data_IF_973505947535
#
_entry.id   IF_973505947535
#
_cell.length_a   1.000
_cell.length_b   1.000
_cell.length_c   1.000
_cell.angle_alpha   90.00
_cell.angle_beta   90.00
_cell.angle_gamma   90.00
#
_symmetry.space_group_name_H-M   'P 1'
#
loop_
_entity.id
_entity.type
_entity.pdbx_description
1 polymer ?
#
# COMPACT_ATOMS: atom_id res chain seq x y z
N UNK A 1 -3.76 9.61 26.68
CA UNK A 1 -3.61 9.66 25.01
C UNK A 1 -3.23 10.97 24.74
N UNK A 2 -1.84 11.55 24.54
CA UNK A 2 -1.44 12.95 24.02
C UNK A 2 -1.72 13.45 23.16
N UNK A 3 -2.53 15.24 22.90
CA UNK A 3 -2.35 15.48 21.82
C UNK A 3 -1.71 16.43 21.39
N UNK A 4 -0.96 16.51 20.25
CA UNK A 4 -0.02 17.76 19.50
C UNK A 4 -1.09 18.60 18.99
N UNK A 5 -0.79 19.55 18.82
CA UNK A 5 -1.03 20.73 17.93
C UNK A 5 -0.22 21.40 17.15
N UNK A 6 -0.74 21.45 15.78
CA UNK A 6 0.27 22.39 14.55
C UNK A 6 1.29 21.60 13.92
N UNK A 7 0.97 19.99 13.39
CA UNK A 7 2.05 19.25 13.26
C UNK A 7 2.43 18.81 12.47
N UNK A 8 3.33 19.43 11.53
CA UNK A 8 4.10 19.22 10.19
C UNK A 8 3.88 17.91 9.67
N UNK A 9 3.27 17.35 8.39
CA UNK A 9 2.92 16.04 7.92
C UNK A 9 4.29 15.66 7.35
N UNK A 10 5.03 16.66 6.73
CA UNK A 10 6.08 15.76 5.76
C UNK A 10 7.01 15.27 6.96
N UNK A 11 7.49 15.25 8.05
CA UNK A 11 7.77 14.61 8.90
C UNK A 11 7.26 12.58 8.73
N UNK A 12 5.82 12.78 8.78
CA UNK A 12 5.05 11.82 8.77
C UNK A 12 4.63 10.98 7.62
N UNK A 13 4.76 11.41 6.52
CA UNK A 13 5.02 10.72 5.24
C UNK A 13 6.40 10.71 4.55
N UNK A 14 6.53 9.23 3.72
CA UNK A 14 7.58 9.20 3.14
C UNK A 14 7.97 9.76 1.93
N UNK A 15 6.90 10.68 1.04
CA UNK A 15 7.42 12.00 0.54
C UNK A 15 7.77 13.08 0.70
N UNK A 16 7.55 13.44 2.17
CA UNK A 16 8.38 14.09 2.70
C UNK A 16 7.82 15.90 2.22
N UNK A 17 6.66 15.84 1.89
CA UNK A 17 5.78 16.92 1.47
C UNK A 17 4.67 17.10 2.07
N UNK A 18 3.58 18.57 1.99
CA UNK A 18 2.73 18.83 2.57
C UNK A 18 2.18 19.50 3.87
N UNK A 19 1.47 20.55 4.21
CA UNK A 19 1.26 21.18 5.62
C UNK A 19 0.85 20.83 6.79
N UNK A 20 0.52 21.19 7.43
CA UNK A 20 0.17 20.84 8.70
C UNK A 20 -1.06 19.77 9.34
N UNK A 21 -1.09 19.32 10.13
CA UNK A 21 -2.39 19.02 10.90
C UNK A 21 -2.89 19.99 12.05
N UNK A 22 -4.16 20.06 12.51
CA UNK A 22 -4.31 20.93 13.59
C UNK A 22 -4.29 20.26 15.07
N UNK A 23 -4.56 18.69 15.13
CA UNK A 23 -4.00 18.21 15.77
C UNK A 23 -3.48 17.13 15.46
N UNK A 24 -2.69 16.21 16.26
CA UNK A 24 -2.24 14.95 16.17
C UNK A 24 -2.43 13.84 17.19
N UNK A 25 -2.80 12.79 17.30
CA UNK A 25 -3.10 12.01 18.28
C UNK A 25 -2.58 10.35 18.30
N UNK A 26 -1.84 9.96 18.93
CA UNK A 26 -1.45 8.39 19.04
C UNK A 26 -3.05 7.71 19.70
N UNK A 27 -2.71 6.42 19.43
CA UNK A 27 -3.81 5.69 20.24
C UNK A 27 -3.22 4.00 20.57
N UNK A 28 -2.80 3.62 21.72
CA UNK A 28 -2.04 2.46 21.41
C UNK A 28 -2.57 1.36 22.28
N UNK A 29 -4.56 1.66 21.78
CA UNK A 29 -5.80 0.36 22.53
C UNK A 29 -6.69 1.06 21.70
N UNK A 30 -7.66 0.48 21.44
CA UNK A 30 -9.16 0.06 21.22
C UNK A 30 -9.98 1.31 21.81
N UNK A 31 -9.55 1.39 23.13
CA UNK A 31 -10.12 2.21 24.34
C UNK A 31 -9.25 3.68 23.96
N UNK A 32 -8.55 3.83 23.74
CA UNK A 32 -7.72 5.57 22.58
C UNK A 32 -8.69 5.85 21.64
N UNK A 33 -8.89 5.01 20.86
CA UNK A 33 -9.30 4.89 19.46
C UNK A 33 -11.08 5.84 19.58
N UNK A 34 -11.71 4.77 20.32
CA UNK A 34 -13.18 4.87 20.67
C UNK A 34 -13.12 6.45 21.88
N UNK A 35 -12.06 6.46 22.56
CA UNK A 35 -12.20 7.79 23.26
C UNK A 35 -12.48 9.51 22.17
N UNK A 36 -11.40 8.96 21.49
CA UNK A 36 -10.71 10.20 20.28
C UNK A 36 -11.94 10.26 19.48
N UNK A 37 -12.38 8.94 19.07
CA UNK A 37 -13.91 10.25 17.54
C UNK A 37 -14.96 10.07 18.46
N UNK A 38 -15.12 9.43 19.87
CA UNK A 38 -16.26 10.04 20.65
C UNK A 38 -15.96 11.49 20.79
N UNK A 39 -14.90 12.23 21.01
CA UNK A 39 -14.44 13.62 21.79
C UNK A 39 -14.58 14.49 20.24
N UNK A 40 -13.84 14.11 18.78
CA UNK A 40 -14.15 14.58 17.79
C UNK A 40 -15.38 14.48 17.40
N UNK A 41 -16.01 13.82 17.40
CA UNK A 41 -17.25 14.50 17.16
C UNK A 41 -18.25 15.18 17.44
N UNK A 42 -17.78 15.22 18.94
CA UNK A 42 -18.41 16.76 20.35
C UNK A 42 -18.16 18.11 19.31
N UNK A 43 -16.77 17.94 18.78
CA UNK A 43 -15.92 18.89 18.16
C UNK A 43 -15.99 18.71 16.71
N UNK A 44 -16.84 18.26 16.34
CA UNK A 44 -17.10 18.49 14.75
C UNK A 44 -15.83 18.12 13.83
N UNK A 45 -14.79 17.61 14.28
CA UNK A 45 -13.52 17.13 13.55
C UNK A 45 -13.55 15.75 12.65
N UNK A 46 -13.37 16.12 11.92
CA UNK A 46 -12.55 15.14 10.96
C UNK A 46 -11.47 14.25 11.77
N UNK A 47 -11.15 13.01 11.58
CA UNK A 47 -10.13 11.58 11.47
C UNK A 47 -9.56 11.60 10.45
N UNK A 48 -7.98 11.70 10.49
CA UNK A 48 -7.68 10.98 9.39
C UNK A 48 -6.64 9.76 10.26
N UNK A 49 -6.81 8.45 10.01
CA UNK A 49 -6.34 7.33 10.48
C UNK A 49 -4.81 7.35 9.20
N UNK A 50 -3.62 7.34 10.09
CA UNK A 50 -2.20 7.47 9.53
C UNK A 50 -1.48 6.23 10.07
N UNK A 51 -1.28 5.19 8.85
CA UNK A 51 -0.47 4.26 9.15
C UNK A 51 1.09 4.62 9.45
N UNK A 52 2.06 4.02 8.24
CA UNK A 52 3.48 4.43 8.21
C UNK A 52 3.39 6.11 7.25
N UNK A 53 3.12 6.29 6.58
CA UNK A 53 2.61 7.12 6.22
C UNK A 53 3.32 6.68 4.52
N UNK A 54 3.90 6.02 4.28
CA UNK A 54 4.38 5.02 2.94
C UNK A 54 3.39 5.22 1.47
N UNK A 55 1.76 5.66 1.94
CA UNK A 55 1.29 5.42 0.76
C UNK A 55 0.41 6.56 0.88
N UNK A 56 0.67 7.75 1.48
CA UNK A 56 -0.09 8.79 1.56
C UNK A 56 0.38 10.42 1.17
N UNK A 57 -0.42 11.25 0.41
CA UNK A 57 -0.38 12.26 -0.11
C UNK A 57 -0.81 13.44 0.72
N UNK A 58 0.12 14.36 1.41
CA UNK A 58 -1.00 15.37 2.41
C UNK A 58 -0.65 16.86 1.43
N UNK A 59 -1.99 17.35 1.49
CA UNK A 59 -1.90 19.24 0.95
C UNK A 59 -0.86 19.56 1.62
N UNK A 60 -0.89 21.24 0.99
CA UNK A 60 -0.06 21.71 2.15
C UNK A 60 -0.79 22.76 2.56
N UNK A 61 -1.99 22.94 2.56
CA UNK A 61 -3.15 23.50 3.92
C UNK A 61 -2.71 23.13 5.10
N UNK A 62 -3.21 23.40 5.91
CA UNK A 62 -3.84 22.82 7.04
C UNK A 62 -5.03 21.93 7.08
N UNK A 63 -4.58 20.62 8.17
CA UNK A 63 -5.99 19.91 7.45
C UNK A 63 -6.65 19.93 9.20
N UNK A 64 -7.60 20.42 9.12
CA UNK A 64 -8.66 21.15 10.05
C UNK A 64 -9.49 20.12 10.76
N UNK A 65 -8.80 18.94 11.37
CA UNK A 65 -8.95 18.07 12.01
C UNK A 65 -7.86 17.39 12.53
N UNK A 66 -8.14 16.04 12.82
CA UNK A 66 -6.93 15.14 13.54
C UNK A 66 -6.38 13.99 12.58
N UNK A 67 -5.41 14.01 12.89
CA UNK A 67 -4.42 12.97 12.24
C UNK A 67 -4.55 11.80 13.56
N UNK A 68 -5.32 10.53 13.25
CA UNK A 68 -4.44 9.66 14.29
C UNK A 68 -3.46 8.92 14.02
N UNK A 69 -2.32 8.59 14.43
CA UNK A 69 -1.07 7.62 14.74
C UNK A 69 -1.81 6.45 15.35
N UNK A 70 -2.16 5.61 14.56
CA UNK A 70 -3.11 3.94 15.35
C UNK A 70 -1.49 3.30 15.38
N UNK A 71 -1.19 3.17 16.44
CA UNK A 71 -0.30 2.20 17.35
C UNK A 71 -0.46 0.65 17.88
N UNK A 72 -1.92 0.61 17.98
CA UNK A 72 -2.07 -0.48 18.81
C UNK A 72 -1.49 -1.82 18.13
N UNK A 73 -0.48 -2.48 19.02
CA UNK A 73 0.47 -3.55 19.11
C UNK A 73 -0.22 -4.83 19.77
N UNK A 74 0.57 -6.37 19.20
CA UNK A 74 0.22 -7.58 19.45
C UNK A 74 0.25 -8.14 18.02
N UNK A 75 1.08 -9.34 18.66
CA UNK A 75 0.94 -10.36 17.66
C UNK A 75 0.38 -11.57 18.35
N UNK A 76 -0.81 -12.42 18.03
CA UNK A 76 -1.17 -13.79 19.09
C UNK A 76 -1.39 -14.52 17.99
N UNK A 77 -0.80 -15.70 18.09
CA UNK A 77 -1.46 -17.23 17.57
C UNK A 77 -2.99 -17.41 18.20
N UNK A 78 -3.92 -17.57 17.87
CA UNK A 78 -5.22 -17.17 18.34
C UNK A 78 -6.09 -18.76 17.96
N UNK A 79 -5.29 -19.58 16.88
CA UNK A 79 -5.79 -20.66 16.64
C UNK A 79 -4.93 -21.74 16.16
N UNK A 80 -4.90 -22.76 15.77
CA UNK A 80 -3.34 -23.70 15.38
C UNK A 80 -4.45 -25.11 14.56
N UNK A 81 -4.05 -25.61 13.78
CA UNK A 81 -4.13 -26.75 13.22
C UNK A 81 -2.80 -27.52 12.70
N UNK A 82 -2.57 -28.72 12.29
CA UNK A 82 -1.92 -29.59 11.71
C UNK A 82 -1.04 -28.70 10.21
N UNK A 83 -2.21 -27.95 9.77
CA UNK A 83 -2.22 -27.17 7.91
C UNK A 83 -1.99 -25.50 8.28
N UNK A 84 -2.51 -25.04 9.33
CA UNK A 84 -2.67 -23.57 9.35
C UNK A 84 -2.66 -22.89 10.99
N UNK A 85 -2.02 -21.91 10.94
CA UNK A 85 -2.23 -21.12 11.79
C UNK A 85 -3.43 -19.36 11.93
N UNK A 86 -4.32 -19.18 12.25
CA UNK A 86 -4.69 -18.09 12.82
C UNK A 86 -4.13 -16.99 13.52
N UNK A 87 -3.71 -15.96 13.11
CA UNK A 87 -2.76 -15.05 13.58
C UNK A 87 -4.01 -13.50 13.82
N UNK A 88 -3.76 -13.02 15.32
CA UNK A 88 -4.32 -11.65 15.12
C UNK A 88 -3.26 -11.20 15.64
N UNK A 89 -2.95 -9.99 15.02
CA UNK A 89 -1.88 -8.90 14.64
C UNK A 89 -2.73 -7.27 14.89
N UNK A 90 -1.72 -6.57 15.44
CA UNK A 90 -2.66 -4.83 16.15
C UNK A 90 -2.33 -4.24 15.14
N UNK A 91 -2.81 -3.07 14.55
CA UNK A 91 -3.20 -2.22 14.14
C UNK A 91 -1.82 -1.94 13.34
N UNK A 92 -1.41 -1.23 14.76
CA UNK A 92 -0.01 -0.80 14.70
C UNK A 92 1.37 -1.12 14.51
N UNK A 93 1.48 -2.42 14.26
CA UNK A 93 2.15 -3.59 13.96
C UNK A 93 3.04 -3.30 12.81
N UNK A 94 4.79 -2.99 12.28
CA UNK A 94 5.23 -3.03 11.90
C UNK A 94 5.10 -4.01 10.22
N UNK A 95 4.49 -3.66 9.38
CA UNK A 95 4.46 -4.62 8.39
C UNK A 95 5.34 -6.12 7.77
N UNK A 96 6.70 -5.63 7.60
CA UNK A 96 7.63 -6.02 7.51
C UNK A 96 8.36 -6.67 8.67
N UNK A 97 8.21 -6.50 9.64
CA UNK A 97 7.85 -7.29 11.33
C UNK A 97 6.96 -8.14 11.45
N UNK A 98 5.90 -8.18 11.03
CA UNK A 98 4.86 -8.88 10.74
C UNK A 98 5.29 -10.20 9.72
N UNK A 99 5.70 -10.10 8.77
CA UNK A 99 5.97 -11.18 7.45
C UNK A 99 7.17 -11.73 8.52
N UNK A 100 8.43 -10.85 8.82
CA UNK A 100 9.07 -11.38 9.45
C UNK A 100 9.37 -12.86 10.24
N UNK A 101 8.44 -12.42 11.09
CA UNK A 101 7.95 -13.33 12.02
C UNK A 101 6.91 -14.16 11.93
N UNK A 102 6.00 -14.22 11.18
CA UNK A 102 5.55 -14.88 10.56
C UNK A 102 6.59 -16.41 9.54
N UNK A 103 7.60 -15.69 8.57
CA UNK A 103 8.26 -16.62 8.26
C UNK A 103 9.33 -17.24 9.62
N UNK A 104 9.72 -16.81 10.62
CA UNK A 104 10.33 -17.46 11.92
C UNK A 104 9.04 -18.20 12.30
N UNK A 105 8.30 -18.17 12.34
CA UNK A 105 6.70 -19.46 12.90
C UNK A 105 7.13 -20.32 11.39
N UNK A 106 7.95 -20.39 10.80
CA UNK A 106 7.54 -21.34 9.60
C UNK A 106 6.01 -21.26 8.59
N UNK A 107 5.48 -20.18 8.90
CA UNK A 107 4.19 -19.90 8.16
C UNK A 107 3.83 -18.66 7.19
N UNK A 108 3.72 -19.63 6.13
CA UNK A 108 3.42 -19.16 4.73
C UNK A 108 2.37 -18.27 4.21
N UNK A 109 2.36 -17.36 3.44
CA UNK A 109 1.10 -16.68 2.70
C UNK A 109 1.65 -15.44 3.16
N UNK A 110 2.51 -14.62 3.56
CA UNK A 110 2.37 -13.34 3.54
C UNK A 110 4.40 -13.06 3.09
N UNK A 111 5.44 -13.60 2.64
CA UNK A 111 6.71 -14.14 2.58
C UNK A 111 7.03 -13.21 1.63
N UNK A 112 6.28 -13.54 0.48
CA UNK A 112 5.94 -12.23 -0.95
C UNK A 112 6.06 -10.83 -1.09
N UNK A 113 5.35 -10.56 0.03
CA UNK A 113 4.99 -9.25 0.94
C UNK A 113 6.14 -8.73 1.80
N UNK A 114 6.95 -8.94 2.00
CA UNK A 114 8.18 -8.40 2.66
C UNK A 114 8.75 -7.50 2.10
N UNK A 115 9.43 -6.40 3.41
CA UNK A 115 9.67 -5.05 2.71
C UNK A 115 9.04 -4.29 2.04
N UNK A 116 7.67 -4.19 2.38
CA UNK A 116 6.39 -3.49 2.29
C UNK A 116 6.46 -2.57 3.50
N UNK A 117 6.66 -1.07 3.17
CA UNK A 117 6.63 -0.38 3.87
C UNK A 117 5.17 0.11 4.83
N UNK A 118 4.97 0.49 5.88
CA UNK A 118 3.58 0.61 6.34
C UNK A 118 3.25 -0.32 7.25
N UNK A 119 1.76 -0.18 8.17
CA UNK A 119 1.49 -1.04 9.17
C UNK A 119 0.26 -2.11 8.80
N UNK A 120 0.65 -3.33 9.49
CA UNK A 120 -0.66 -4.42 9.33
C UNK A 120 -1.86 -3.71 9.47
N UNK A 121 -2.84 -2.55 9.74
CA UNK A 121 -3.85 -2.39 9.88
C UNK A 121 -4.38 -0.82 8.72
N UNK A 122 -3.15 -0.95 8.03
CA UNK A 122 -3.20 -0.29 6.87
C UNK A 122 -3.08 -1.33 5.81
N UNK A 123 -2.42 -2.39 5.59
CA UNK A 123 -2.68 -3.52 4.15
C UNK A 123 -3.78 -3.76 3.78
N UNK A 124 -5.42 -3.77 4.61
CA UNK A 124 -6.32 -3.75 4.17
C UNK A 124 -7.10 -2.98 3.56
N UNK A 125 -6.74 -2.15 3.41
CA UNK A 125 -7.15 -0.23 3.47
C UNK A 125 -7.08 -0.90 1.66
N UNK A 126 -5.85 -1.01 0.88
CA UNK A 126 -5.66 -1.02 -0.41
C UNK A 126 -5.48 -2.31 -1.05
N UNK A 127 -5.88 -3.57 -0.35
CA UNK A 127 -5.73 -4.71 -0.45
C UNK A 127 -3.98 -4.95 -1.06
N UNK A 128 -3.15 -4.74 0.12
CA UNK A 128 -1.62 -4.35 -0.08
C UNK A 128 -1.04 -5.73 -1.04
N UNK A 129 -0.13 -5.98 -1.80
CA UNK A 129 0.25 -6.80 -2.40
C UNK A 129 1.42 -6.68 -3.09
N UNK A 130 2.05 -7.83 -3.35
CA UNK A 130 3.44 -7.82 -4.00
C UNK A 130 3.63 -9.30 -4.56
N UNK A 131 4.22 -9.46 -5.79
CA UNK A 131 5.09 -10.84 -6.30
C UNK A 131 4.16 -11.97 -6.07
N UNK A 132 2.75 -11.24 -6.43
CA UNK A 132 1.50 -12.54 -6.56
C UNK A 132 0.85 -13.30 -5.49
N UNK A 133 1.29 -12.26 -4.33
CA UNK A 133 0.56 -12.58 -2.62
C UNK A 133 -0.19 -11.53 -2.43
N UNK A 134 -1.15 -11.10 -2.23
CA UNK A 134 -2.50 -10.05 -1.52
C UNK A 134 -2.70 -10.33 -0.22
N UNK A 135 -2.67 -9.55 0.55
CA UNK A 135 -3.64 -9.32 2.15
C UNK A 135 -4.82 -10.31 1.99
N UNK A 136 -5.75 -9.90 0.98
CA UNK A 136 -6.89 -10.75 0.71
C UNK A 136 -6.87 -12.43 0.20
N UNK A 137 -5.79 -12.68 0.25
CA UNK A 137 -5.51 -14.30 0.41
C UNK A 137 -5.37 -14.79 1.63
N UNK A 138 -4.91 -13.80 2.56
CA UNK A 138 -4.67 -14.40 4.22
C UNK A 138 -5.78 -14.21 4.93
N UNK A 139 -6.41 -12.82 4.73
CA UNK A 139 -6.82 -12.06 5.88
C UNK A 139 -8.17 -12.97 5.68
N UNK A 140 -8.92 -13.23 7.02
CA UNK A 140 -10.28 -14.03 7.80
C UNK A 140 -10.84 -13.29 7.85
N UNK A 141 -10.60 -11.96 8.95
CA UNK A 141 -11.64 -11.02 9.56
C UNK A 141 -10.65 -9.86 9.85
N UNK A 142 -11.29 -8.68 10.49
CA UNK A 142 -10.29 -7.67 11.05
C UNK A 142 -11.57 -6.77 12.31
N UNK A 143 -11.08 -6.57 13.14
CA UNK A 143 -11.75 -5.77 13.89
C UNK A 143 -11.73 -3.94 13.95
N UNK A 144 -12.56 -3.24 13.42
CA UNK A 144 -12.49 -2.20 13.51
C UNK A 144 -13.44 -1.29 14.47
N UNK A 145 -13.10 -0.09 14.75
CA UNK A 145 -14.32 1.06 15.51
C UNK A 145 -15.25 1.58 14.07
N UNK A 146 -16.15 1.43 14.55
CA UNK A 146 -17.17 1.64 13.32
C UNK A 146 -17.41 2.92 13.87
N UNK A 147 -17.17 4.36 13.29
CA UNK A 147 -17.63 5.52 13.65
C UNK A 147 -18.94 6.24 13.53
N UNK A 148 -20.04 5.39 12.37
CA UNK A 148 -21.21 5.59 12.09
C UNK A 148 -22.38 4.83 13.12
N UNK A 149 -21.99 3.34 14.20
CA UNK A 149 -22.62 2.97 14.81
C UNK A 149 -21.90 3.16 16.61
N UNK A 150 -20.84 3.84 16.68
CA UNK A 150 -19.98 4.03 17.84
C UNK A 150 -20.04 2.96 18.53
N UNK A 151 -20.00 1.69 17.66
CA UNK A 151 -19.51 0.33 18.30
C UNK A 151 -18.06 -0.65 17.51
N UNK A 152 -17.00 -1.15 18.57
CA UNK A 152 -16.44 -1.78 17.84
C UNK A 152 -16.95 -2.84 17.02
N UNK A 153 -16.96 -3.71 15.86
CA UNK A 153 -17.17 -4.39 15.10
C UNK A 153 -16.18 -5.08 14.54
N UNK A 154 -16.44 -6.68 14.36
CA UNK A 154 -15.59 -7.88 13.31
C UNK A 154 -16.68 -7.56 11.79
N UNK A 155 -15.46 -7.54 11.02
CA UNK A 155 -15.73 -7.32 9.19
C UNK A 155 -14.77 -8.14 9.01
N UNK A 156 -15.64 -9.95 8.34
CA UNK A 156 -14.54 -11.12 7.47
C UNK A 156 -14.22 -10.49 6.42
N UNK A 157 -13.40 -10.96 5.61
CA UNK A 157 -12.36 -10.96 4.42
C UNK A 157 -13.64 -10.56 3.28
N UNK A 158 -14.78 -11.20 3.39
CA UNK A 158 -15.51 -11.51 1.95
C UNK A 158 -16.33 -9.41 2.25
N UNK A 159 -16.34 -9.30 3.41
CA UNK A 159 -17.35 -8.18 3.51
C UNK A 159 -16.20 -6.80 3.03
N UNK A 160 -15.10 -7.21 3.40
CA UNK A 160 -13.93 -6.10 2.83
C UNK A 160 -13.84 -5.70 1.11
N UNK A 161 -14.90 -6.34 0.62
CA UNK A 161 -14.77 -6.19 -0.89
C UNK A 161 -13.36 -5.90 -1.28
N UNK A 162 -12.72 -6.89 -1.31
CA UNK A 162 -11.11 -6.54 -2.01
C UNK A 162 -11.23 -6.74 -3.61
N UNK A 163 -10.56 -6.05 -4.28
CA UNK A 163 -10.28 -6.03 -5.52
C UNK A 163 -8.39 -5.30 -5.53
N UNK A 164 -8.11 -5.46 -6.75
CA UNK A 164 -6.75 -4.62 -7.30
C UNK A 164 -6.54 -3.70 -6.74
N UNK A 165 -5.99 -2.55 -6.01
CA UNK A 165 -5.73 -2.07 -5.34
C UNK A 165 -6.73 -1.59 -4.45
N UNK A 166 -7.58 -1.70 -3.80
CA UNK A 166 -9.01 -1.80 -3.34
C UNK A 166 -9.98 -2.32 -2.52
N UNK A 167 -10.71 -1.39 -1.58
CA UNK A 167 -11.46 -2.12 -0.82
C UNK A 167 -12.45 -1.66 -0.03
N UNK A 168 -13.28 -1.66 0.51
CA UNK A 168 -14.67 -1.16 1.13
C UNK A 168 -13.61 0.65 1.97
N UNK A 169 -12.71 0.16 2.73
CA UNK A 169 -12.31 1.22 3.61
C UNK A 169 -11.60 2.23 2.48
N UNK A 170 -10.99 2.33 1.42
CA UNK A 170 -10.86 2.69 0.29
C UNK A 170 -11.78 3.95 -0.62
N UNK A 171 -12.48 3.15 -0.66
CA UNK A 171 -13.87 3.48 -1.53
C UNK A 171 -15.10 3.86 -0.75
N UNK A 172 -15.71 3.21 -0.46
CA UNK A 172 -17.55 3.47 -0.44
C UNK A 172 -17.53 2.87 0.85
N UNK A 173 -16.90 3.16 2.07
CA UNK A 173 -16.80 3.48 3.35
C UNK A 173 -15.60 4.10 3.86
N UNK A 174 -15.02 5.06 2.84
CA UNK A 174 -13.81 5.75 3.59
C UNK A 174 -14.18 6.89 4.49
N UNK A 175 -13.42 6.41 5.44
CA UNK A 175 -13.06 7.55 6.83
C UNK A 175 -14.12 6.75 7.75
N UNK A 176 -15.04 5.08 7.44
CA UNK A 176 -15.97 5.06 8.54
C UNK A 176 -15.16 4.35 9.56
N UNK A 177 -14.30 3.56 8.91
CA UNK A 177 -13.76 2.71 9.90
C UNK A 177 -12.63 2.81 10.44
N UNK A 178 -11.90 2.62 12.07
CA UNK A 178 -10.66 2.51 12.16
C UNK A 178 -9.54 1.29 12.51
N UNK A 179 -9.31 0.69 11.99
CA UNK A 179 -8.89 -0.62 12.05
C UNK A 179 -8.17 -0.84 13.30
N UNK A 180 -8.45 -1.67 14.06
CA UNK A 180 -7.71 -1.87 15.02
C UNK A 180 -6.88 -3.02 15.33
N UNK A 181 -7.23 -4.49 14.75
CA UNK A 181 -6.47 -5.59 14.38
C UNK A 181 -6.74 -6.34 13.41
N UNK A 182 -6.09 -7.31 13.18
CA UNK A 182 -6.30 -7.97 11.63
C UNK A 182 -6.18 -9.89 11.98
N UNK A 183 -6.98 -10.46 11.41
CA UNK A 183 -6.50 -11.65 11.91
C UNK A 183 -6.05 -12.63 10.40
N UNK A 184 -4.98 -12.88 10.56
CA UNK A 184 -4.72 -14.15 8.85
C UNK A 184 -4.88 -15.40 9.35
N UNK A 185 -5.07 -16.00 8.44
CA UNK A 185 -4.40 -17.47 8.78
C UNK A 185 -3.36 -17.84 7.28
N UNK A 186 -2.60 -18.07 7.77
CA UNK A 186 -1.36 -18.66 7.23
C UNK A 186 -0.73 -20.27 7.80
N UNK A 187 -0.50 -20.49 6.63
CA UNK A 187 -0.21 -22.40 6.28
C UNK A 187 0.90 -22.58 6.79
N UNK A 188 1.34 -23.68 7.36
CA UNK A 188 1.91 -24.68 7.21
C UNK A 188 2.74 -25.14 6.42
N UNK A 189 2.70 -24.45 5.26
CA UNK A 189 3.91 -25.15 4.17
C UNK A 189 5.08 -24.68 3.59
N UNK A 190 5.63 -24.86 2.83
CA UNK A 190 6.85 -24.63 2.00
C UNK A 190 6.35 -23.95 0.83
N UNK A 191 6.83 -22.75 0.03
CA UNK A 191 6.39 -22.30 -0.85
C UNK A 191 7.00 -23.15 -1.96
N UNK A 192 5.89 -23.13 -3.41
CA UNK A 192 6.10 -24.14 -4.27
C UNK A 192 5.70 -23.43 -5.58
N UNK A 193 6.61 -24.03 -6.10
CA UNK A 193 6.48 -22.85 -8.24
C UNK A 193 4.93 -23.20 -8.46
N UNK A 194 4.61 -22.63 -9.33
CA UNK A 194 5.12 -21.84 -10.28
C UNK A 194 4.74 -19.91 -9.08
N UNK A 195 6.66 -19.62 -9.18
CA UNK A 195 6.63 -18.34 -8.51
C UNK A 195 6.24 -17.41 -9.26
N UNK A 196 6.27 -16.08 -9.28
CA UNK A 196 6.03 -14.94 -9.91
C UNK A 196 7.20 -14.84 -10.60
N UNK A 197 6.77 -14.07 -12.00
CA UNK A 197 8.13 -14.14 -12.92
C UNK A 197 9.54 -13.13 -12.37
N UNK A 198 9.30 -12.62 -11.58
CA UNK A 198 10.90 -11.75 -11.29
C UNK A 198 11.06 -12.63 -9.86
N UNK A 199 10.49 -13.34 -9.31
CA UNK A 199 10.91 -14.59 -8.49
C UNK A 199 11.19 -14.88 -9.07
N UNK A 200 11.00 -16.06 -10.02
CA UNK A 200 11.59 -17.29 -10.57
C UNK A 200 12.73 -17.02 -11.26
N UNK A 201 13.23 -15.31 -12.25
CA UNK A 201 14.02 -15.04 -12.50
C UNK A 201 15.53 -14.55 -11.66
N UNK A 202 15.14 -14.52 -10.12
CA UNK A 202 16.05 -13.80 -9.29
C UNK A 202 16.70 -15.88 -8.99
N UNK A 203 15.64 -16.26 -8.75
CA UNK A 203 16.22 -17.82 -8.05
C UNK A 203 16.41 -18.61 -9.24
N UNK A 204 16.78 -18.37 -10.39
CA UNK A 204 17.33 -19.37 -11.93
C UNK A 204 18.81 -18.48 -11.34
N UNK A 205 18.53 -16.87 -11.96
CA UNK A 205 20.02 -16.67 -11.98
C UNK A 205 20.83 -16.42 -11.03
N UNK A 206 20.74 -16.89 -9.23
CA UNK A 206 21.16 -17.27 -8.21
C UNK A 206 21.25 -18.57 -8.40
N UNK A 207 20.83 -19.72 -9.23
CA UNK A 207 21.06 -21.21 -9.17
C UNK A 207 20.47 -21.55 -7.77
N UNK A 208 19.16 -21.25 -7.15
CA UNK A 208 18.81 -21.33 -6.06
C UNK A 208 18.15 -22.61 -5.95
N UNK A 209 18.97 -23.78 -5.95
CA UNK A 209 18.11 -25.17 -5.90
C UNK A 209 17.00 -25.68 -4.45
N UNK A 210 17.06 -24.92 -3.37
CA UNK A 210 16.25 -25.10 -1.81
C UNK A 210 15.75 -23.81 -1.50
N UNK A 211 14.08 -24.28 -2.54
CA UNK A 211 13.32 -22.56 -2.04
C UNK A 211 12.49 -23.22 -0.68
N UNK A 212 12.75 -21.84 -0.06
CA UNK A 212 11.63 -22.27 1.89
C UNK A 212 11.68 -20.47 1.80
N UNK A 213 10.74 -20.45 2.91
CA UNK A 213 10.28 -18.62 3.24
C UNK A 213 11.33 -17.89 3.17
N UNK A 214 12.66 -18.26 4.08
CA UNK A 214 13.81 -17.31 3.99
C UNK A 214 14.43 -17.01 2.60
N UNK A 215 14.69 -17.97 1.68
CA UNK A 215 15.06 -17.64 0.74
C UNK A 215 13.90 -16.97 0.18
N UNK A 216 12.43 -16.63 -0.51
CA UNK A 216 11.46 -15.94 -1.13
C UNK A 216 11.74 -14.69 -0.41
N UNK A 217 11.81 -14.73 1.04
CA UNK A 217 11.96 -13.18 1.59
C UNK A 217 13.39 -12.58 1.24
N UNK A 218 14.39 -13.48 1.22
CA UNK A 218 15.81 -12.75 1.03
C UNK A 218 15.34 -12.40 -0.76
N UNK A 219 15.14 -13.01 -1.24
CA UNK A 219 14.92 -12.86 -2.93
C UNK A 219 13.72 -11.18 -3.10
N UNK A 220 13.17 -11.40 -2.52
CA UNK A 220 12.25 -10.17 -2.66
C UNK A 220 12.60 -8.99 -1.89
N UNK A 221 13.39 -9.10 -0.99
CA UNK A 221 14.24 -7.77 -0.50
C UNK A 221 15.17 -7.42 -1.57
N UNK A 222 15.66 -7.68 -2.18
CA UNK A 222 16.78 -7.67 -3.45
C UNK A 222 16.10 -7.06 -4.38
N UNK A 223 15.25 -7.70 -5.40
CA UNK A 223 14.28 -7.19 -6.41
C UNK A 223 13.71 -5.96 -5.64
N UNK A 224 13.44 -5.49 -4.51
CA UNK A 224 13.00 -4.63 -4.07
C UNK A 224 13.72 -3.48 -4.17
N UNK A 225 15.26 -3.52 -3.78
CA UNK A 225 16.43 -2.85 -3.39
C UNK A 225 16.78 -2.40 -4.81
N UNK A 226 16.74 -3.13 -5.77
CA UNK A 226 17.23 -2.86 -7.05
C UNK A 226 16.12 -1.76 -7.84
N UNK A 227 15.07 -2.37 -7.63
CA UNK A 227 14.03 -1.71 -7.82
C UNK A 227 12.74 -0.13 -7.60
N UNK A 228 13.32 0.02 -5.54
CA UNK A 228 12.59 0.98 -5.32
C UNK A 228 13.98 1.61 -4.81
N UNK A 229 13.25 3.08 -4.64
CA UNK A 229 14.46 3.43 -3.88
C UNK A 229 14.17 3.40 -2.43
N UNK A 230 15.48 3.78 -1.39
CA UNK A 230 15.06 3.75 0.37
C UNK A 230 14.38 5.30 0.52
N UNK A 231 12.90 5.34 0.82
CA UNK A 231 12.31 6.74 0.89
C UNK A 231 12.74 7.59 2.00
N UNK A 232 14.05 6.62 3.02
CA UNK A 232 15.03 7.68 3.79
C UNK A 232 16.30 8.60 3.23
N UNK A 233 16.27 8.16 1.94
CA UNK A 233 17.29 8.70 1.42
C UNK A 233 17.21 9.48 -0.10
N UNK A 234 16.18 8.90 -0.76
CA UNK A 234 15.22 9.59 -1.64
C UNK A 234 13.76 9.21 -1.47
N UNK A 235 12.91 10.42 -0.86
CA UNK A 235 11.77 10.92 -0.84
C UNK A 235 10.80 10.52 -1.66
N UNK A 236 9.69 9.01 -1.55
CA UNK A 236 8.90 8.71 -2.23
C UNK A 236 7.42 8.04 -1.73
N UNK A 237 6.71 7.94 -2.57
CA UNK A 237 5.50 7.04 -1.55
C UNK A 237 5.73 5.45 -2.23
N UNK A 238 6.36 5.04 -2.83
CA UNK A 238 6.91 3.78 -3.86
C UNK A 238 6.21 3.62 -4.86
N UNK A 239 5.11 2.74 -5.72
CA UNK A 239 4.70 2.72 -6.85
C UNK A 239 3.39 4.02 -6.92
N UNK A 240 3.75 4.66 -7.34
CA UNK A 240 3.16 6.07 -7.70
C UNK A 240 1.80 6.21 -8.44
N UNK A 241 1.68 5.41 -8.77
CA UNK A 241 0.86 5.00 -9.91
C UNK A 241 0.48 3.07 -9.88
N UNK A 242 -1.52 3.31 -9.99
CA UNK A 242 -1.46 2.17 -9.76
C UNK A 242 -1.13 1.48 -11.77
N UNK A 243 -1.29 -0.28 -11.99
CA UNK A 243 -1.32 -0.26 -13.11
C UNK A 243 -2.87 -0.25 -13.86
N UNK A 244 -2.49 0.41 -15.14
CA UNK A 244 -3.92 0.61 -15.50
C UNK A 244 -4.45 -0.66 -15.99
N UNK A 245 -5.98 -1.01 -15.79
CA UNK A 245 -6.89 -1.51 -15.74
C UNK A 245 -8.10 -1.16 -18.02
N UNK A 246 -7.25 -2.37 -18.62
CA UNK A 246 -8.06 -2.20 -19.75
C UNK A 246 -8.89 -3.04 -19.94
N UNK A 247 -9.91 -2.64 -21.09
CA UNK A 247 -11.33 -3.49 -21.99
C UNK A 247 -10.01 -4.24 -22.97
N UNK A 248 -10.61 -5.86 -23.00
CA UNK A 248 -9.88 -6.25 -24.80
C UNK A 248 -9.88 -5.60 -25.65
N UNK A 249 -10.83 -4.81 -25.95
CA UNK A 249 -10.79 -4.34 -27.38
C UNK A 249 -9.36 -2.91 -27.34
N UNK A 250 -9.40 -2.42 -25.98
CA UNK A 250 -7.94 -1.67 -26.13
C UNK A 250 -6.71 -2.25 -25.88
N UNK A 251 -6.61 -3.66 -25.30
CA UNK A 251 -5.41 -4.18 -25.40
C UNK A 251 -5.03 -4.55 -26.65
N UNK A 252 -6.42 -4.86 -27.52
CA UNK A 252 -6.02 -5.54 -28.64
C UNK A 252 -5.46 -4.00 -29.69
N UNK A 253 -5.99 -3.29 -29.46
CA UNK A 253 -5.77 -2.01 -30.25
C UNK A 253 -4.32 -1.65 -30.44
N UNK A 254 -3.60 -1.26 -28.85
CA UNK A 254 -2.72 -0.94 -28.66
C UNK A 254 -1.57 -2.24 -29.25
N UNK A 255 -1.71 -3.20 -29.24
CA UNK A 255 -0.75 -4.54 -29.28
C UNK A 255 -0.94 -4.70 -31.14
N UNK A 256 -1.55 -3.25 -31.97
CA UNK A 256 -1.32 -3.36 -32.91
C UNK A 256 -0.02 -2.86 -34.13
N UNK A 257 -0.21 -1.75 -32.00
CA UNK A 257 1.51 -0.47 -32.71
C UNK A 257 2.65 -1.45 -31.47
N UNK A 258 2.22 -1.97 -30.37
CA UNK A 258 2.87 -2.35 -29.46
C UNK A 258 2.52 -3.87 -29.27
N UNK A 259 3.41 -4.72 -30.23
CA UNK A 259 2.89 -5.98 -29.89
C UNK A 259 3.82 -6.93 -28.81
N UNK A 260 5.05 -6.40 -28.05
CA UNK A 260 5.39 -6.43 -26.63
C UNK A 260 5.09 -5.98 -25.38
N UNK A 261 3.70 -5.15 -25.89
CA UNK A 261 3.11 -4.57 -24.68
C UNK A 261 2.57 -5.85 -23.48
N UNK A 262 3.60 -5.79 -22.47
CA UNK A 262 3.38 -6.74 -20.67
C UNK A 262 1.29 -6.64 -20.65
N UNK A 263 1.31 -7.77 -20.72
CA UNK A 263 -0.33 -7.72 -19.84
C UNK A 263 -0.65 -8.93 -18.89
N UNK A 264 -1.38 -8.89 -18.00
CA UNK A 264 -2.25 -10.20 -17.34
C UNK A 264 -3.44 -10.07 -17.39
N UNK A 265 -4.11 -11.18 -17.81
CA UNK A 265 -5.68 -11.37 -18.03
C UNK A 265 -6.22 -11.05 -16.35
N UNK A 266 -7.46 -10.40 -15.80
CA UNK A 266 -7.81 -10.30 -15.02
C UNK A 266 -9.24 -11.10 -14.81
N UNK A 267 -9.24 -11.51 -13.61
CA UNK A 267 -10.52 -12.41 -13.15
C UNK A 267 -12.24 -11.61 -13.67
N UNK A 268 -12.17 -10.38 -13.60
CA UNK A 268 -13.34 -9.57 -14.10
C UNK A 268 -13.63 -9.90 -15.97
N UNK A 269 -12.46 -9.75 -16.30
CA UNK A 269 -12.47 -9.85 -17.76
C UNK A 269 -11.37 -8.69 -18.70
N UNK A 270 -11.15 -8.25 -17.67
CA UNK A 270 -10.17 -6.83 -17.99
C UNK A 270 -8.58 -7.44 -18.20
N UNK A 271 -8.03 -6.57 -18.39
CA UNK A 271 -6.21 -6.64 -18.13
C UNK A 271 -5.54 -5.55 -18.07
N UNK A 272 -4.76 -5.65 -16.93
CA UNK A 272 -3.52 -5.86 -16.44
C UNK A 272 -2.44 -4.93 -17.71
N UNK A 273 -1.91 -4.14 -17.29
CA UNK A 273 -1.21 -3.40 -18.34
C UNK A 273 -0.14 -2.43 -17.14
N UNK A 274 1.06 -2.94 -16.94
CA UNK A 274 2.29 -2.28 -16.06
C UNK A 274 2.79 -1.07 -16.47
N UNK A 275 1.67 -0.14 -15.64
CA UNK A 275 1.50 1.57 -16.07
C UNK A 275 3.17 1.89 -16.05
N UNK A 276 4.15 1.30 -14.85
CA UNK A 276 6.02 1.66 -15.46
C UNK A 276 6.22 1.20 -17.29
N UNK A 277 5.27 0.66 -17.98
CA UNK A 277 6.14 0.55 -18.90
C UNK A 277 5.52 1.35 -20.38
N UNK A 278 3.80 1.55 -19.70
CA UNK A 278 3.68 2.95 -20.39
C UNK A 278 4.27 4.26 -20.41
N UNK A 279 4.54 4.35 -19.05
CA UNK A 279 5.44 5.98 -18.43
C UNK A 279 7.00 5.66 -19.24
N UNK A 280 7.47 4.65 -19.44
CA UNK A 280 8.66 4.29 -19.45
C UNK A 280 8.59 4.28 -21.36
N UNK A 281 7.76 3.82 -22.01
CA UNK A 281 7.54 3.80 -23.41
C UNK A 281 7.00 5.58 -24.02
N UNK A 282 6.37 6.42 -22.94
CA UNK A 282 5.86 7.39 -23.29
C UNK A 282 7.74 8.14 -23.42
N UNK A 283 8.29 7.84 -22.77
CA UNK A 283 9.85 8.27 -23.12
C UNK A 283 10.31 9.18 -21.89
N UNK A 284 8.87 8.93 -20.67
CA UNK A 284 9.45 9.97 -19.04
C UNK A 284 10.75 8.97 -18.28
N UNK A 285 11.07 7.95 -18.75
CA UNK A 285 11.90 7.51 -17.77
C UNK A 285 13.09 8.76 -16.98
N UNK A 286 13.08 8.93 -16.00
CA UNK A 286 13.93 10.30 -15.43
C UNK A 286 13.92 11.25 -15.71
N UNK A 287 12.56 11.71 -16.15
CA UNK A 287 11.87 13.17 -16.62
C UNK A 287 11.90 13.84 -15.39
N UNK A 288 12.10 15.33 -15.40
CA UNK A 288 12.20 15.70 -14.26
C UNK A 288 11.29 17.24 -14.27
N UNK A 289 10.71 17.28 -13.45
CA UNK A 289 9.73 18.79 -13.60
C UNK A 289 9.25 19.09 -12.16
N UNK A 290 8.81 20.10 -11.92
CA UNK A 290 8.17 21.10 -10.64
C UNK A 290 9.18 20.34 -9.44
N UNK A 291 10.87 19.77 -9.52
CA UNK A 291 11.50 19.28 -8.14
C UNK A 291 11.20 17.85 -7.80
N UNK A 292 10.50 17.42 -8.90
CA UNK A 292 9.99 15.80 -8.99
C UNK A 292 10.69 14.86 -10.00
N UNK A 293 11.33 13.91 -9.77
CA UNK A 293 11.58 12.89 -10.68
C UNK A 293 10.78 11.54 -11.03
N UNK A 294 11.05 11.43 -11.79
CA UNK A 294 10.59 9.88 -12.48
C UNK A 294 11.74 9.01 -12.11
N UNK A 295 11.83 7.84 -11.38
CA UNK A 295 13.32 7.00 -11.15
C UNK A 295 13.46 6.51 -12.00
N UNK A 296 15.06 5.97 -12.20
CA UNK A 296 14.99 5.93 -13.85
C UNK A 296 15.08 4.06 -13.47
N UNK A 297 15.36 4.12 -12.03
CA UNK A 297 15.01 2.04 -12.25
C UNK A 297 13.46 1.36 -12.09
N UNK A 298 12.83 2.44 -12.41
CA UNK A 298 11.23 2.04 -12.00
C UNK A 298 10.57 3.22 -12.31
N UNK A 299 10.19 3.25 -13.35
CA UNK A 299 8.98 4.54 -13.65
C UNK A 299 7.86 4.74 -13.15
N UNK A 300 7.12 3.90 -12.61
CA UNK A 300 5.90 3.67 -11.53
C UNK A 300 6.72 4.44 -10.09
N UNK A 301 7.56 4.86 -9.66
CA UNK A 301 8.28 5.97 -8.72
C UNK A 301 8.32 7.51 -9.21
N UNK A 302 7.84 8.06 -8.30
CA UNK A 302 7.93 9.45 -8.21
C UNK A 302 8.88 10.01 -7.11
N UNK A 303 10.14 10.03 -7.10
CA UNK A 303 11.05 11.00 -6.43
C UNK A 303 10.58 12.13 -6.14
N UNK A 304 10.91 12.69 -4.74
CA UNK A 304 11.09 14.76 -4.46
C UNK A 304 12.72 14.59 -4.70
N UNK A 305 12.82 15.23 -5.29
CA UNK A 305 14.46 15.62 -5.51
C UNK A 305 14.57 17.03 -4.77
N UNK A 306 13.17 17.99 -4.92
CA UNK A 306 13.39 19.17 -4.25
C UNK A 306 12.46 20.39 -4.58
N UNK A 307 10.76 19.23 -4.70
CA UNK A 307 9.35 19.97 -4.39
C UNK A 307 9.48 20.11 -3.29
N UNK A 308 8.73 21.37 -2.84
CA UNK A 308 8.24 22.05 -1.25
C UNK A 308 7.06 21.91 -0.95
N UNK A 309 6.18 21.32 -2.32
CA UNK A 309 4.94 21.44 -1.36
C UNK A 309 3.69 19.91 -2.63
N UNK A 310 2.53 20.37 -2.50
CA UNK A 310 1.60 19.24 -2.86
C UNK A 310 1.44 19.67 -4.58
N UNK A 311 1.11 21.41 -4.87
CA UNK A 311 1.43 21.64 -6.03
C UNK A 311 2.41 21.21 -7.32
N UNK A 312 3.85 21.25 -6.58
CA UNK A 312 4.62 20.43 -7.52
C UNK A 312 4.53 19.48 -8.02
N UNK A 313 3.80 18.43 -6.53
CA UNK A 313 3.74 16.93 -7.10
C UNK A 313 2.82 17.12 -7.90
N UNK A 314 1.10 17.38 -7.71
CA UNK A 314 0.29 17.27 -8.83
C UNK A 314 0.59 18.19 -10.18
N UNK A 315 1.86 19.29 -10.28
CA UNK A 315 1.67 19.38 -11.65
C UNK A 315 2.57 18.40 -12.56
N UNK A 316 3.45 17.77 -11.74
CA UNK A 316 4.28 16.71 -12.67
C UNK A 316 3.08 15.26 -13.00
N UNK A 317 2.34 15.07 -11.89
CA UNK A 317 1.73 14.01 -11.77
C UNK A 317 0.76 14.07 -13.31
N UNK A 318 0.03 15.09 -13.31
CA UNK A 318 -0.67 15.57 -14.45
C UNK A 318 0.42 15.36 -15.39
N UNK A 319 1.74 16.04 -15.75
CA UNK A 319 1.94 16.56 -17.03
C UNK A 319 2.10 15.08 -17.38
N UNK A 320 2.79 13.63 -16.44
CA UNK A 320 3.06 12.43 -17.11
C UNK A 320 1.29 11.64 -17.70
N UNK A 321 0.15 11.91 -16.38
CA UNK A 321 -1.21 11.50 -16.79
C UNK A 321 -1.77 11.84 -18.42
N UNK A 322 -1.28 13.09 -18.72
CA UNK A 322 -1.58 13.55 -19.82
C UNK A 322 -1.08 13.12 -21.24
N UNK A 323 0.74 13.32 -20.98
CA UNK A 323 1.42 12.44 -21.87
C UNK A 323 1.12 11.08 -22.37
N UNK A 324 1.06 10.50 -20.98
CA UNK A 324 0.32 9.40 -21.04
C UNK A 324 -0.52 8.87 -21.73
N UNK A 325 -1.83 9.73 -21.64
CA UNK A 325 -2.89 9.64 -22.24
C UNK A 325 -2.71 9.85 -23.55
N UNK A 326 -2.02 10.97 -24.26
CA UNK A 326 -1.74 11.23 -25.33
C UNK A 326 -1.40 10.27 -26.43
N UNK A 327 -0.59 9.87 -25.87
CA UNK A 327 0.32 8.70 -26.32
C UNK A 327 -0.62 7.23 -26.74
N UNK A 328 -1.56 6.77 -25.39
CA UNK A 328 -1.68 5.66 -25.29
C UNK A 328 -3.72 5.61 -25.57
N UNK A 329 -3.84 6.71 -25.23
CA UNK A 329 -5.39 6.93 -24.77
C UNK A 329 -5.81 6.11 -23.57
N UNK A 330 -4.96 6.08 -22.44
CA UNK A 330 -5.22 5.06 -21.54
C UNK A 330 -5.16 6.53 -20.49
N UNK A 331 -5.86 6.74 -19.05
CA UNK A 331 -5.44 7.48 -18.00
C UNK A 331 -5.30 6.78 -16.97
N UNK A 332 -3.99 6.57 -16.47
CA UNK A 332 -3.66 5.99 -15.34
C UNK A 332 -3.91 7.08 -14.30
N UNK A 333 -3.69 6.21 -12.83
CA UNK A 333 -4.63 6.44 -11.74
C UNK A 333 -3.31 6.38 -10.83
N UNK A 334 -3.81 7.24 -9.75
CA UNK A 334 -2.62 7.53 -8.51
C UNK A 334 -3.16 6.46 -7.61
N UNK A 335 -2.39 6.07 -7.10
CA UNK A 335 -2.03 4.64 -6.04
C UNK A 335 -2.12 5.22 -4.47
N UNK A 336 -1.39 6.42 -4.02
CA UNK A 336 -1.35 6.80 -2.65
C UNK A 336 -2.54 7.98 -2.91
N UNK A 337 -2.96 7.47 -1.33
CA UNK A 337 -4.13 8.37 -1.02
C UNK A 337 -4.24 10.11 -0.32
N UNK A 338 -4.99 10.79 -0.42
CA UNK A 338 -4.80 12.03 0.21
C UNK A 338 -5.50 12.60 0.57
N UNK A 339 -4.60 13.33 1.98
CA UNK A 339 -4.80 13.87 3.06
C UNK A 339 -5.22 15.71 2.54
N UNK A 340 -6.17 16.10 2.52
CA UNK A 340 -6.90 17.26 2.05
C UNK A 340 -7.63 18.36 3.40
#
# INVERSE_FOLDING_TARGET
MDVMTNISLKQYTTMKLGGETRYMATADSAGDVVSLYRNARKENLPIFVLGGGSNVITHDEVFEGIVLLNKIKGFEVISETDETTDVKIGAGEVWDEVVEKAIELGLQGVEAMSGIPGTAGAAPVQNVGAYGQEIADTLISLEAYDSKTDTIVTISANECDFSYRNSIFRDKEKGRYCILNITLRLNKAEPKPPYYASLQKYIDENDIREVNLSVIRVAVLNIRSEKLPDPAELPSAGSFFKNALVEKWKLEELQREYSDIPNYAMSDGRYKIPTGWLIDKAGLRGYRSHGMRVYEKNALVLVNDSATGYDDLAAIREEIVQIVFDKFGIKIEQEPLELS
#
